data_IF_108611889756
#
_entry.id   IF_108611889756
#
_cell.length_a   1.000
_cell.length_b   1.000
_cell.length_c   1.000
_cell.angle_alpha   90.00
_cell.angle_beta   90.00
_cell.angle_gamma   90.00
#
_symmetry.space_group_name_H-M   'P 1'
#
loop_
_entity.id
_entity.type
_entity.pdbx_description
1 polymer ?
#
# COMPACT_ATOMS: atom_id res chain seq x y z
N UNK A 1 -22.33 20.74 -8.46
CA UNK A 1 -22.44 18.83 -8.89
C UNK A 1 -23.16 18.67 -10.10
N UNK A 2 -22.07 17.58 -10.98
CA UNK A 2 -22.51 17.17 -12.33
C UNK A 2 -23.90 16.39 -11.83
N UNK A 3 -25.05 16.57 -12.65
CA UNK A 3 -26.18 16.12 -12.85
C UNK A 3 -26.42 14.83 -13.79
N UNK A 4 -26.48 13.31 -13.09
CA UNK A 4 -26.52 12.16 -14.21
C UNK A 4 -27.68 12.40 -14.99
N UNK A 5 -27.78 12.50 -16.01
CA UNK A 5 -29.13 12.58 -17.42
C UNK A 5 -29.14 11.01 -17.45
N UNK A 6 -30.53 10.22 -17.68
CA UNK A 6 -30.86 9.10 -17.98
C UNK A 6 -30.79 8.92 -19.40
N UNK A 7 -30.25 8.41 -20.24
CA UNK A 7 -29.99 7.98 -21.57
C UNK A 7 -30.95 6.81 -21.94
N UNK A 8 -30.92 5.45 -21.37
CA UNK A 8 -31.70 4.73 -21.68
C UNK A 8 -32.37 4.28 -20.33
N UNK A 9 -34.15 3.48 -20.76
CA UNK A 9 -34.27 3.04 -19.94
C UNK A 9 -35.24 2.11 -19.68
N UNK A 10 -34.19 1.31 -19.80
CA UNK A 10 -34.40 -0.25 -19.62
C UNK A 10 -34.98 -1.16 -18.51
N UNK A 11 -35.12 -0.65 -17.10
CA UNK A 11 -36.09 -0.88 -16.13
C UNK A 11 -35.21 -1.98 -15.28
N UNK A 12 -34.19 -2.43 -15.16
CA UNK A 12 -33.35 -3.83 -14.83
C UNK A 12 -33.99 -4.16 -13.63
N UNK A 13 -34.48 -5.37 -13.37
CA UNK A 13 -34.32 -5.99 -12.12
C UNK A 13 -32.96 -6.78 -11.68
N UNK A 14 -32.59 -6.15 -10.74
CA UNK A 14 -31.29 -6.89 -9.61
C UNK A 14 -31.36 -7.52 -9.29
N UNK A 15 -31.05 -8.64 -8.93
CA UNK A 15 -30.82 -10.10 -8.53
C UNK A 15 -29.67 -9.86 -7.19
N UNK A 16 -30.03 -10.25 -6.12
CA UNK A 16 -28.77 -10.53 -5.06
C UNK A 16 -27.49 -11.37 -5.63
N UNK A 17 -26.19 -11.16 -5.37
CA UNK A 17 -25.27 -11.87 -5.65
C UNK A 17 -24.07 -11.39 -7.14
N UNK A 18 -25.05 -10.34 -7.61
CA UNK A 18 -24.88 -10.07 -9.03
C UNK A 18 -24.30 -8.73 -9.13
N UNK A 19 -23.42 -8.12 -9.91
CA UNK A 19 -22.70 -6.69 -10.51
C UNK A 19 -23.15 -6.69 -12.12
N UNK A 20 -24.46 -5.36 -11.81
CA UNK A 20 -24.91 -4.97 -12.97
C UNK A 20 -23.83 -4.14 -13.78
N UNK A 21 -23.64 -4.06 -15.06
CA UNK A 21 -22.77 -2.88 -15.30
C UNK A 21 -23.55 -2.45 -16.80
N UNK A 22 -22.73 -1.54 -17.72
CA UNK A 22 -22.95 -1.16 -18.82
C UNK A 22 -21.34 -1.31 -19.57
N UNK A 23 -21.29 -2.43 -20.74
CA UNK A 23 -20.10 -2.73 -21.32
C UNK A 23 -19.73 -1.68 -22.38
N UNK A 24 -18.72 -2.66 -23.28
CA UNK A 24 -18.26 -1.60 -24.17
C UNK A 24 -19.19 -1.54 -25.43
N UNK A 25 -20.04 -2.76 -25.33
CA UNK A 25 -21.02 -1.91 -26.84
C UNK A 25 -21.49 -1.35 -26.32
N UNK A 26 -22.30 -0.82 -25.02
CA UNK A 26 -22.83 0.04 -24.51
C UNK A 26 -24.50 -0.88 -23.96
N UNK A 27 -24.09 -2.21 -24.18
CA UNK A 27 -25.50 -2.73 -23.41
C UNK A 27 -25.33 -2.78 -21.95
N UNK A 28 -26.57 -3.67 -21.04
CA UNK A 28 -26.60 -3.72 -19.46
C UNK A 28 -26.36 -4.87 -19.76
N UNK A 29 -25.41 -5.28 -19.23
CA UNK A 29 -24.67 -6.95 -18.53
C UNK A 29 -24.83 -6.95 -17.15
N UNK A 30 -24.63 -8.48 -16.85
CA UNK A 30 -24.74 -9.00 -15.42
C UNK A 30 -23.38 -10.09 -15.37
N UNK A 31 -22.72 -10.08 -14.26
CA UNK A 31 -21.81 -10.92 -13.84
C UNK A 31 -22.02 -11.42 -12.33
N UNK A 32 -21.64 -12.59 -11.95
CA UNK A 32 -21.36 -13.02 -10.48
C UNK A 32 -20.41 -11.67 -9.59
N UNK A 33 -21.04 -10.65 -8.79
CA UNK A 33 -20.10 -10.19 -7.96
C UNK A 33 -18.83 -10.23 -6.95
N UNK A 34 -18.18 -9.87 -6.99
CA UNK A 34 -16.79 -10.07 -6.75
C UNK A 34 -16.64 -11.08 -5.36
N UNK A 35 -17.39 -10.76 -4.46
CA UNK A 35 -17.84 -11.14 -3.22
C UNK A 35 -18.62 -12.83 -3.64
N UNK A 36 -18.64 -12.88 -4.19
CA UNK A 36 -19.64 -14.37 -4.28
C UNK A 36 -18.89 -15.04 -5.84
N UNK A 37 -17.92 -14.61 -6.05
CA UNK A 37 -17.25 -15.14 -7.17
C UNK A 37 -15.86 -16.35 -7.04
N UNK A 38 -16.82 -17.40 -7.83
CA UNK A 38 -15.39 -18.33 -7.66
C UNK A 38 -14.77 -18.55 -8.88
N UNK A 39 -13.26 -18.91 -8.35
CA UNK A 39 -11.98 -18.85 -9.13
C UNK A 39 -12.48 -19.36 -10.83
N UNK A 40 -13.26 -20.24 -11.06
CA UNK A 40 -13.34 -20.80 -12.24
C UNK A 40 -15.01 -20.40 -12.95
N UNK A 41 -15.87 -19.18 -12.72
CA UNK A 41 -16.57 -18.52 -13.26
C UNK A 41 -16.23 -16.82 -13.94
N UNK A 42 -15.89 -17.16 -15.08
CA UNK A 42 -16.16 -15.68 -15.92
C UNK A 42 -16.95 -15.55 -16.78
N UNK A 43 -17.30 -14.51 -17.09
CA UNK A 43 -18.40 -14.32 -18.32
C UNK A 43 -19.05 -13.15 -17.42
N UNK A 44 -20.12 -12.52 -18.23
CA UNK A 44 -20.78 -11.39 -18.33
C UNK A 44 -22.09 -12.07 -19.08
N UNK A 45 -23.38 -11.78 -19.03
CA UNK A 45 -24.41 -11.83 -19.56
C UNK A 45 -25.14 -10.74 -19.71
N UNK A 46 -25.52 -10.33 -20.99
CA UNK A 46 -26.27 -9.47 -21.55
C UNK A 46 -27.76 -9.49 -20.94
N UNK A 47 -28.14 -8.59 -20.28
CA UNK A 47 -29.70 -8.55 -19.60
C UNK A 47 -30.52 -7.55 -20.21
N UNK A 48 -29.69 -6.33 -20.93
CA UNK A 48 -30.93 -5.42 -22.06
C UNK A 48 -29.61 -5.19 -23.32
N UNK A 49 -30.43 -4.91 -24.31
CA UNK A 49 -29.48 -4.59 -25.37
C UNK A 49 -30.10 -2.94 -25.44
N UNK A 50 -29.22 -2.26 -25.11
CA UNK A 50 -29.26 -0.78 -24.92
C UNK A 50 -28.51 0.04 -26.42
N UNK A 51 -27.66 -0.59 -26.62
CA UNK A 51 -26.81 -0.10 -27.52
C UNK A 51 -26.11 1.36 -27.43
N UNK A 52 -25.85 1.76 -26.66
CA UNK A 52 -26.03 3.06 -25.84
C UNK A 52 -24.13 3.88 -26.34
N UNK A 53 -23.85 4.76 -27.03
CA UNK A 53 -22.89 5.28 -27.49
C UNK A 53 -21.68 5.80 -25.98
N UNK A 54 -20.93 4.88 -25.77
CA UNK A 54 -20.14 6.14 -24.58
C UNK A 54 -19.14 7.57 -25.05
N UNK A 55 -19.27 8.40 -24.81
CA UNK A 55 -18.73 9.45 -24.71
C UNK A 55 -17.44 9.64 -24.06
N UNK A 56 -16.25 9.74 -24.69
CA UNK A 56 -15.20 10.10 -24.10
C UNK A 56 -15.64 11.02 -22.78
N UNK A 57 -14.75 10.70 -21.34
CA UNK A 57 -14.88 11.59 -20.36
C UNK A 57 -16.04 11.73 -19.35
N UNK A 58 -17.01 10.45 -20.18
CA UNK A 58 -18.58 10.10 -19.31
C UNK A 58 -18.20 8.95 -18.52
N UNK A 59 -18.41 8.93 -17.42
CA UNK A 59 -19.25 7.51 -16.85
C UNK A 59 -20.98 6.85 -16.94
N UNK A 60 -20.74 5.89 -16.99
CA UNK A 60 -22.22 5.16 -17.59
C UNK A 60 -22.33 4.26 -16.13
N UNK A 61 -23.27 4.52 -15.68
CA UNK A 61 -24.01 3.70 -14.78
C UNK A 61 -25.39 3.61 -14.60
N UNK A 62 -26.21 1.97 -13.86
CA UNK A 62 -27.74 1.98 -13.61
C UNK A 62 -27.53 2.77 -12.30
N UNK A 63 -29.31 3.22 -11.91
CA UNK A 63 -29.70 3.79 -11.09
C UNK A 63 -30.51 2.50 -10.39
N UNK A 64 -31.12 3.27 -9.39
CA UNK A 64 -31.94 2.40 -8.50
C UNK A 64 -33.57 1.65 -9.68
N UNK A 65 -33.61 2.52 -10.18
CA UNK A 65 -34.72 1.90 -11.17
C UNK A 65 -35.23 0.74 -12.05
N UNK A 66 -32.75 0.67 -12.23
CA UNK A 66 -32.45 0.20 -13.07
C UNK A 66 -32.20 0.51 -14.77
N UNK A 67 -32.40 1.75 -15.12
CA UNK A 67 -31.96 2.66 -15.96
C UNK A 67 -30.62 3.12 -16.11
N UNK A 68 -30.19 3.27 -17.45
CA UNK A 68 -28.72 3.60 -17.77
C UNK A 68 -28.33 5.42 -17.70
N UNK A 69 -27.98 5.52 -16.88
CA UNK A 69 -27.20 7.00 -16.42
C UNK A 69 -25.83 7.35 -16.85
N UNK A 70 -26.01 8.74 -17.78
CA UNK A 70 -24.74 9.41 -18.20
C UNK A 70 -24.10 10.48 -16.78
N UNK A 71 -23.17 10.59 -16.61
CA UNK A 71 -22.53 11.63 -15.68
C UNK A 71 -21.23 12.26 -16.02
N UNK A 72 -20.76 13.01 -15.92
CA UNK A 72 -19.31 13.36 -16.57
C UNK A 72 -18.37 13.41 -15.44
N UNK A 73 -17.49 12.45 -15.65
CA UNK A 73 -16.22 12.12 -14.56
C UNK A 73 -15.64 13.07 -13.92
N UNK A 74 -15.72 13.08 -12.52
CA UNK A 74 -14.67 14.28 -11.87
C UNK A 74 -13.49 13.31 -12.09
N UNK A 75 -13.12 13.77 -13.18
CA UNK A 75 -11.14 13.65 -13.32
C UNK A 75 -9.99 14.30 -12.37
N UNK A 76 -10.75 15.49 -11.84
CA UNK A 76 -10.05 15.83 -10.98
C UNK A 76 -10.21 15.51 -9.51
N UNK A 77 -9.98 14.34 -9.57
CA UNK A 77 -9.50 13.89 -7.44
C UNK A 77 -8.71 14.88 -6.77
N UNK A 78 -9.18 14.88 -6.05
CA UNK A 78 -8.52 15.90 -4.89
C UNK A 78 -6.34 15.98 -5.59
N UNK A 79 -6.02 16.85 -5.41
CA UNK A 79 -4.58 17.09 -6.30
C UNK A 79 -4.07 16.32 -5.09
N UNK A 80 -3.55 15.33 -4.82
CA UNK A 80 -2.43 14.92 -3.88
C UNK A 80 -1.62 15.33 -3.68
N UNK A 81 -1.86 15.50 -2.31
CA UNK A 81 -0.74 16.16 -2.16
C UNK A 81 0.69 15.78 -2.27
N UNK A 82 1.91 16.11 -2.89
CA UNK A 82 3.04 15.46 -3.05
C UNK A 82 2.92 14.69 -1.38
N UNK A 83 3.00 13.84 -1.65
CA UNK A 83 3.62 12.46 -0.78
C UNK A 83 4.86 13.20 0.03
N UNK A 84 5.09 13.45 1.29
CA UNK A 84 6.13 14.87 1.59
C UNK A 84 7.35 13.54 1.24
N UNK A 85 8.17 14.14 0.68
CA UNK A 85 9.20 13.76 0.38
C UNK A 85 10.14 13.32 1.97
N UNK A 86 9.78 11.79 2.13
CA UNK A 86 9.39 11.63 3.41
C UNK A 86 11.58 11.18 3.54
N UNK A 87 12.25 12.26 3.99
CA UNK A 87 13.85 12.56 4.41
C UNK A 87 14.11 11.26 4.38
N UNK A 88 15.05 10.46 3.43
CA UNK A 88 15.62 9.17 3.48
C UNK A 88 17.16 8.85 4.42
N UNK A 89 16.52 8.48 5.56
CA UNK A 89 18.15 7.63 5.95
C UNK A 89 17.21 6.24 6.17
N UNK A 90 17.57 5.38 5.62
CA UNK A 90 17.45 4.21 6.02
C UNK A 90 19.01 3.76 6.38
N UNK A 91 19.20 4.08 8.12
CA UNK A 91 20.01 3.31 8.42
C UNK A 91 19.77 1.61 7.98
N UNK A 92 20.50 0.91 7.32
CA UNK A 92 20.20 -0.28 6.28
C UNK A 92 21.00 -1.40 7.11
N UNK A 93 21.77 -1.34 7.75
CA UNK A 93 22.32 -2.27 8.55
C UNK A 93 23.08 -1.89 9.85
N UNK A 94 23.41 -3.14 10.90
CA UNK A 94 24.09 -2.55 12.22
C UNK A 94 25.51 -3.51 11.51
N UNK A 95 26.65 -3.06 11.90
CA UNK A 95 27.72 -3.73 11.59
C UNK A 95 28.30 -4.16 13.12
N UNK A 96 28.64 -5.50 13.68
CA UNK A 96 28.61 -5.74 14.74
C UNK A 96 30.04 -7.21 14.55
N UNK A 97 31.26 -7.17 15.74
CA UNK A 97 32.20 -8.00 15.50
C UNK A 97 31.54 -9.43 16.45
N UNK A 98 31.22 -10.60 15.82
CA UNK A 98 31.58 -11.58 16.39
C UNK A 98 32.73 -12.84 15.99
N UNK A 99 32.87 -13.63 17.35
CA UNK A 99 34.62 -14.17 17.61
C UNK A 99 35.73 -14.04 16.49
N UNK A 100 36.13 -12.71 16.69
CA UNK A 100 37.47 -11.83 15.86
C UNK A 100 36.28 -11.06 14.20
N UNK A 101 35.52 -12.11 13.96
CA UNK A 101 34.93 -11.27 12.50
C UNK A 101 34.00 -10.77 12.64
N UNK A 102 33.88 -9.60 11.33
CA UNK A 102 32.69 -8.96 11.22
C UNK A 102 32.05 -9.06 10.66
N UNK A 103 30.59 -8.66 11.79
CA UNK A 103 29.31 -9.49 10.82
C UNK A 103 28.17 -8.16 10.35
N UNK A 104 27.40 -8.44 9.49
CA UNK A 104 26.54 -7.21 8.69
C UNK A 104 25.26 -8.01 9.52
N UNK A 105 24.22 -7.05 9.75
CA UNK A 105 22.94 -7.43 9.80
C UNK A 105 22.01 -5.89 9.10
N UNK A 106 21.29 -6.90 7.92
CA UNK A 106 19.89 -5.96 7.36
C UNK A 106 18.95 -5.81 7.96
N UNK A 107 18.74 -4.71 8.42
CA UNK A 107 17.30 -4.05 9.32
C UNK A 107 16.67 -3.95 7.95
N UNK A 108 15.29 -4.64 7.80
CA UNK A 108 14.22 -4.23 6.88
C UNK A 108 13.47 -3.48 7.10
N UNK A 109 13.78 -2.41 8.86
CA UNK A 109 12.46 -1.48 8.80
C UNK A 109 13.03 -0.60 10.08
N UNK A 110 14.13 0.54 9.27
CA UNK A 110 14.56 1.12 10.49
C UNK A 110 14.80 2.89 9.86
N UNK A 111 13.41 2.95 9.40
CA UNK A 111 12.96 4.68 8.87
C UNK A 111 13.60 5.69 9.98
N UNK A 112 14.82 5.80 9.48
CA UNK A 112 15.42 7.09 10.45
C UNK A 112 15.41 8.46 9.77
N UNK A 113 15.16 9.72 10.75
CA UNK A 113 15.01 10.70 10.19
C UNK A 113 16.49 11.41 10.03
N UNK A 114 16.29 12.23 8.98
CA UNK A 114 17.60 12.91 7.77
C UNK A 114 18.51 13.67 8.78
N UNK A 115 17.68 14.39 9.58
CA UNK A 115 18.18 15.61 10.43
C UNK A 115 18.42 15.29 11.96
N UNK A 116 19.03 15.48 12.54
CA UNK A 116 19.23 15.10 13.98
C UNK A 116 19.94 13.58 14.30
N UNK A 117 21.51 12.86 13.99
CA UNK A 117 21.44 11.66 14.01
C UNK A 117 21.24 11.00 16.17
N UNK A 118 20.31 11.61 16.48
CA UNK A 118 20.03 10.78 17.73
C UNK A 118 19.70 9.84 18.16
N UNK A 119 20.82 8.58 17.61
CA UNK A 119 20.61 7.42 18.05
C UNK A 119 20.89 6.67 19.02
N UNK A 120 21.08 5.87 20.11
CA UNK A 120 21.45 5.11 20.77
C UNK A 120 21.51 3.52 21.11
N UNK A 121 22.13 2.70 21.30
CA UNK A 121 22.53 1.66 21.05
C UNK A 121 22.95 1.10 22.20
N UNK A 122 22.01 -0.07 22.91
CA UNK A 122 22.10 -0.28 24.51
C UNK A 122 23.18 -1.06 24.36
N UNK A 123 24.19 -1.61 25.52
CA UNK A 123 24.53 -2.64 25.67
C UNK A 123 24.33 -4.26 25.07
N UNK A 124 25.01 -5.23 24.62
CA UNK A 124 24.01 -6.45 24.15
C UNK A 124 23.26 -7.12 25.56
N UNK A 125 22.05 -7.34 25.21
CA UNK A 125 21.59 -8.29 26.45
C UNK A 125 20.53 -9.36 26.15
N UNK A 126 19.95 -10.27 26.23
CA UNK A 126 19.10 -11.15 26.19
C UNK A 126 17.34 -10.30 26.44
N UNK A 127 16.53 -10.76 25.06
CA UNK A 127 15.21 -9.93 25.51
C UNK A 127 14.51 -11.14 24.80
N UNK A 128 13.31 -11.76 25.50
CA UNK A 128 12.36 -12.60 24.98
C UNK A 128 12.68 -14.08 24.62
N UNK A 129 14.06 -14.29 25.27
CA UNK A 129 15.09 -15.77 24.92
C UNK A 129 15.79 -14.92 23.68
N UNK A 130 16.23 -14.24 23.21
CA UNK A 130 17.10 -13.68 21.85
C UNK A 130 17.53 -12.56 22.34
N UNK A 131 19.05 -13.09 22.26
CA UNK A 131 20.36 -12.10 21.81
C UNK A 131 20.12 -10.72 21.30
N UNK A 132 20.49 -9.63 21.73
CA UNK A 132 20.86 -8.34 20.67
C UNK A 132 21.07 -7.04 21.17
N UNK A 133 20.50 -6.08 20.60
CA UNK A 133 20.88 -4.57 20.95
C UNK A 133 19.29 -4.33 20.95
N UNK A 134 18.88 -2.97 22.21
CA UNK A 134 17.97 -2.05 22.04
C UNK A 134 18.54 -1.33 21.29
N UNK A 135 17.62 -0.46 19.94
CA UNK A 135 17.63 0.95 19.30
C UNK A 135 16.83 1.90 19.46
N UNK A 136 17.34 2.82 20.20
CA UNK A 136 16.66 3.61 20.89
C UNK A 136 16.72 5.05 19.22
N UNK A 137 15.71 5.49 19.15
CA UNK A 137 15.77 6.45 17.76
C UNK A 137 14.46 7.31 17.58
N UNK A 138 14.75 8.19 17.04
CA UNK A 138 13.34 9.14 16.78
C UNK A 138 12.50 8.92 15.22
N UNK A 139 11.92 8.03 15.54
CA UNK A 139 10.99 7.82 14.06
C UNK A 139 9.82 8.49 13.83
N UNK A 140 9.72 8.83 12.42
CA UNK A 140 8.55 9.92 11.50
C UNK A 140 7.35 9.38 11.63
N UNK A 141 6.57 9.22 12.46
CA UNK A 141 4.87 9.60 12.43
C UNK A 141 4.06 10.58 12.65
N UNK A 142 3.15 10.23 11.40
CA UNK A 142 2.59 11.65 10.26
C UNK A 142 3.46 12.30 10.12
N UNK A 143 3.22 13.64 11.10
CA UNK A 143 3.57 15.01 10.88
C UNK A 143 5.00 15.27 11.96
N UNK A 144 4.76 14.46 12.89
CA UNK A 144 6.26 14.32 14.27
C UNK A 144 6.98 13.38 14.34
N UNK A 145 8.21 13.94 14.67
CA UNK A 145 8.89 12.84 15.32
C UNK A 145 8.40 12.43 16.75
N UNK A 146 8.59 11.00 17.00
CA UNK A 146 8.76 10.20 18.05
C UNK A 146 9.65 9.24 18.56
N UNK A 147 10.18 9.54 19.75
CA UNK A 147 11.42 8.54 20.22
C UNK A 147 10.71 6.74 20.28
N UNK A 148 11.47 6.76 19.84
CA UNK A 148 10.76 4.99 19.82
C UNK A 148 12.22 4.15 19.57
N UNK A 149 11.78 3.04 20.84
CA UNK A 149 12.46 1.32 21.01
C UNK A 149 11.93 0.37 20.27
N UNK A 150 13.42 -0.35 19.40
CA UNK A 150 13.34 -1.64 18.82
C UNK A 150 14.56 -2.42 19.49
N UNK A 151 14.20 -3.60 20.04
CA UNK A 151 15.13 -4.73 20.01
C UNK A 151 15.53 -5.19 18.50
N UNK A 152 17.05 -5.53 18.18
CA UNK A 152 17.68 -6.24 17.32
C UNK A 152 17.92 -7.35 17.71
N UNK A 153 17.79 -8.98 17.04
CA UNK A 153 18.55 -9.76 17.69
C UNK A 153 19.75 -9.93 16.79
N UNK A 154 20.78 -9.94 17.35
CA UNK A 154 22.20 -10.29 16.95
C UNK A 154 22.65 -11.55 17.43
N UNK A 155 23.89 -12.26 16.93
CA UNK A 155 24.30 -13.37 17.49
C UNK A 155 25.34 -13.01 18.54
N UNK A 156 25.16 -13.96 19.52
CA UNK A 156 25.89 -13.67 20.57
C UNK A 156 27.34 -14.59 20.64
N UNK A 157 28.94 -13.74 20.79
CA UNK A 157 28.79 -12.40 21.11
C UNK A 157 28.57 -11.17 20.54
N UNK A 158 28.01 -10.38 20.51
CA UNK A 158 28.23 -9.19 19.29
C UNK A 158 29.11 -7.58 20.27
N UNK A 159 29.78 -7.31 19.85
CA UNK A 159 31.03 -6.27 20.00
C UNK A 159 31.12 -5.25 18.78
N UNK A 160 31.47 -4.32 19.21
CA UNK A 160 31.78 -3.06 18.05
C UNK A 160 31.15 -2.82 17.75
N UNK A 161 29.42 -2.41 17.88
CA UNK A 161 28.35 -2.63 17.40
C UNK A 161 27.99 -0.82 16.94
N UNK A 162 27.87 -0.85 15.62
CA UNK A 162 27.89 0.43 14.40
C UNK A 162 26.46 0.64 13.98
N UNK A 163 26.23 1.59 13.88
CA UNK A 163 25.02 1.52 12.65
C UNK A 163 25.53 2.17 11.21
N UNK A 164 25.15 1.74 9.95
CA UNK A 164 25.91 1.73 8.80
C UNK A 164 24.70 2.14 7.77
N UNK A 165 24.80 2.97 6.88
CA UNK A 165 23.79 3.45 6.00
C UNK A 165 24.21 2.87 4.56
N UNK A 166 25.63 2.31 4.30
CA UNK A 166 26.13 1.55 2.98
C UNK A 166 26.62 0.50 3.60
N UNK A 167 26.46 -0.90 2.83
CA UNK A 167 27.55 -1.95 3.22
C UNK A 167 29.09 -1.63 3.02
N UNK A 168 29.93 -1.85 4.37
CA UNK A 168 30.86 -1.34 3.87
C UNK A 168 31.82 -2.26 3.18
N UNK A 169 32.79 -1.56 2.26
CA UNK A 169 33.76 -1.97 0.97
C UNK A 169 34.11 -4.27 1.62
N UNK A 170 34.29 -4.00 3.22
CA UNK A 170 34.92 -4.88 3.66
C UNK A 170 34.14 -6.14 3.64
N UNK A 171 33.16 -6.06 3.36
CA UNK A 171 31.49 -7.13 3.16
C UNK A 171 31.25 -7.71 1.72
N UNK A 172 32.02 -7.11 1.03
CA UNK A 172 31.76 -7.15 -0.82
C UNK A 172 32.44 -8.46 -0.64
N UNK A 173 32.03 -9.44 -0.37
CA UNK A 173 32.20 -10.82 -1.04
C UNK A 173 32.37 -11.17 -2.92
#
# INVERSE_FOLDING_TARGET
MAKAKKIAMPGVKRKSGFLYFVDKNGNVCCTIAKKFKSAKEKGKDIVAETKISKKPGCMYYLDKDGDVCEVRMSRNGAKKKKRAEKAKPDVKFIVYEQNGKMRLFRSKKLHLAEKGRNFEISEPTTANKQYGVWLTYEAKRSTRYKKTKKFVKLAKPAKNIRLVNKIPKKYNY
#
